data_IF_792086569570
#
_entry.id   IF_792086569570
#
_cell.length_a   1.000
_cell.length_b   1.000
_cell.length_c   1.000
_cell.angle_alpha   90.00
_cell.angle_beta   90.00
_cell.angle_gamma   90.00
#
_symmetry.space_group_name_H-M   'P 1'
#
loop_
_entity.id
_entity.type
_entity.pdbx_description
1 polymer ?
#
# COMPACT_ATOMS: atom_id res chain seq x y z
N UNK A 1 3.49 12.84 -12.38
CA UNK A 1 5.10 12.56 -12.69
C UNK A 1 5.88 12.62 -10.61
N UNK A 2 6.19 11.66 -10.60
CA UNK A 2 6.77 10.27 -11.30
C UNK A 2 6.76 8.90 -10.35
N UNK A 3 6.30 7.47 -10.33
CA UNK A 3 6.39 6.66 -9.71
C UNK A 3 8.30 6.91 -10.09
N UNK A 4 9.52 6.73 -9.07
CA UNK A 4 10.65 6.74 -9.04
C UNK A 4 10.88 6.78 -10.08
N UNK A 5 11.82 7.32 -11.24
CA UNK A 5 12.49 6.54 -12.58
C UNK A 5 12.93 5.02 -12.72
N UNK A 6 13.79 4.49 -11.61
CA UNK A 6 14.21 3.58 -11.60
C UNK A 6 12.82 2.75 -10.50
N UNK A 7 12.18 2.74 -10.19
CA UNK A 7 10.82 1.63 -9.68
C UNK A 7 9.84 1.40 -11.60
N UNK A 8 9.67 2.62 -12.23
CA UNK A 8 9.15 2.47 -13.18
C UNK A 8 9.90 1.31 -14.27
N UNK A 9 11.64 1.90 -14.35
CA UNK A 9 12.35 0.33 -14.97
C UNK A 9 12.35 -0.45 -14.45
N UNK A 10 12.51 -1.12 -13.01
CA UNK A 10 12.28 -2.46 -12.90
C UNK A 10 11.31 -2.74 -13.25
N UNK A 11 9.89 -2.52 -12.81
CA UNK A 11 8.79 -2.95 -13.24
C UNK A 11 8.78 -3.30 -14.98
N UNK A 12 8.93 -2.12 -15.93
CA UNK A 12 8.61 -2.36 -17.14
C UNK A 12 9.98 -3.44 -17.01
N UNK A 13 11.08 -3.35 -17.34
CA UNK A 13 11.91 -4.01 -17.31
C UNK A 13 11.62 -6.26 -16.66
N UNK A 14 10.75 -6.53 -16.02
CA UNK A 14 9.95 -7.35 -15.46
C UNK A 14 8.57 -7.63 -16.46
N UNK A 15 8.04 -7.02 -16.90
CA UNK A 15 7.05 -7.24 -17.83
C UNK A 15 7.58 -6.94 -19.30
N UNK A 16 8.70 -6.58 -19.58
CA UNK A 16 9.52 -6.83 -20.81
C UNK A 16 10.30 -8.12 -21.23
N UNK A 17 10.44 -8.38 -19.91
CA UNK A 17 11.26 -9.72 -19.86
C UNK A 17 10.22 -10.96 -19.86
N UNK A 18 9.16 -10.76 -19.12
CA UNK A 18 7.70 -11.38 -19.10
C UNK A 18 7.60 -11.79 -20.27
N UNK A 19 7.02 -10.82 -21.04
CA UNK A 19 6.36 -10.64 -22.61
C UNK A 19 7.13 -11.48 -23.20
N UNK A 20 8.72 -11.42 -23.39
CA UNK A 20 10.06 -11.60 -24.12
C UNK A 20 10.08 -13.72 -24.02
N UNK A 21 9.83 -13.90 -22.64
CA UNK A 21 9.47 -15.20 -22.15
C UNK A 21 8.44 -16.02 -22.76
N UNK A 22 7.53 -15.21 -22.96
CA UNK A 22 5.99 -15.46 -23.30
C UNK A 22 5.76 -15.70 -24.74
N UNK A 23 6.74 -14.90 -25.82
CA UNK A 23 6.94 -14.95 -27.06
C UNK A 23 6.78 -16.61 -27.89
N UNK A 24 7.63 -17.76 -27.12
CA UNK A 24 7.26 -18.97 -27.46
C UNK A 24 6.32 -19.99 -27.38
N UNK A 25 5.46 -19.63 -26.58
CA UNK A 25 4.10 -20.06 -26.30
C UNK A 25 2.72 -19.80 -27.03
N UNK A 26 2.27 -21.57 -26.84
CA UNK A 26 0.75 -20.87 -27.63
C UNK A 26 -0.22 -19.95 -26.94
N UNK A 27 -0.63 -19.73 -28.46
CA UNK A 27 -2.00 -18.48 -28.43
C UNK A 27 -2.65 -18.11 -26.96
N UNK A 28 -3.13 -19.62 -26.87
CA UNK A 28 -4.64 -19.34 -26.02
C UNK A 28 -3.52 -19.19 -24.33
N UNK A 29 -2.23 -19.80 -24.16
CA UNK A 29 -1.60 -19.28 -22.96
C UNK A 29 -1.01 -18.24 -23.00
N UNK A 30 -0.55 -17.66 -24.02
CA UNK A 30 -0.52 -16.19 -24.11
C UNK A 30 -1.83 -15.07 -23.73
N UNK A 31 -2.51 -15.60 -24.37
CA UNK A 31 -3.94 -14.64 -23.87
C UNK A 31 -4.16 -14.49 -22.38
N UNK A 32 -3.99 -15.41 -21.43
CA UNK A 32 -5.02 -15.79 -20.38
C UNK A 32 -3.91 -14.74 -19.27
N UNK A 33 -2.19 -15.26 -19.84
CA UNK A 33 -0.91 -14.47 -19.13
C UNK A 33 -1.08 -12.80 -19.53
N UNK A 34 -1.20 -12.40 -20.97
CA UNK A 34 -1.42 -11.10 -21.38
C UNK A 34 -2.78 -10.39 -20.61
N UNK A 35 -3.91 -11.22 -20.80
CA UNK A 35 -4.95 -10.25 -20.19
C UNK A 35 -4.69 -10.24 -18.71
N UNK A 36 -4.04 -11.25 -17.56
CA UNK A 36 -3.65 -10.67 -16.83
C UNK A 36 -2.57 -9.99 -15.88
N UNK A 37 -1.00 -9.56 -17.16
CA UNK A 37 -0.71 -8.55 -17.42
C UNK A 37 -0.84 -7.18 -17.53
N UNK A 38 -1.78 -7.43 -18.86
CA UNK A 38 -2.55 -5.92 -18.35
C UNK A 38 -3.45 -5.80 -17.26
N UNK A 39 -3.79 -6.16 -16.31
CA UNK A 39 -5.03 -5.96 -15.45
C UNK A 39 -3.56 -5.67 -14.40
N UNK A 40 -2.43 -6.22 -14.10
CA UNK A 40 -1.47 -5.60 -13.24
C UNK A 40 -0.97 -4.61 -13.58
N UNK A 41 -0.52 -4.23 -15.41
CA UNK A 41 0.23 -3.13 -15.77
C UNK A 41 -1.04 -1.62 -15.46
N UNK A 42 -2.51 -1.83 -15.46
CA UNK A 42 -3.56 -0.95 -15.31
C UNK A 42 -3.41 -0.64 -13.96
N UNK A 43 -3.22 -2.06 -13.00
CA UNK A 43 -2.90 -1.21 -11.26
C UNK A 43 -2.17 -0.59 -10.76
N UNK A 44 -0.71 -0.70 -12.09
CA UNK A 44 0.60 -0.36 -11.62
C UNK A 44 1.16 1.32 -12.33
N UNK A 45 0.39 0.57 -13.07
CA UNK A 45 0.74 2.40 -14.40
C UNK A 45 -0.37 3.56 -13.88
N UNK A 46 -1.47 2.79 -13.62
CA UNK A 46 -2.06 4.03 -13.36
C UNK A 46 -2.18 4.32 -11.70
N UNK A 47 -1.50 3.45 -10.81
CA UNK A 47 -1.13 4.01 -9.56
C UNK A 47 -0.45 5.05 -9.12
N UNK A 48 -1.36 5.71 -8.48
CA UNK A 48 -1.03 7.79 -8.00
C UNK A 48 -1.06 7.88 -6.46
N UNK A 49 -0.21 9.07 -6.41
CA UNK A 49 -0.15 9.36 -4.74
C UNK A 49 -1.82 9.87 -4.37
N UNK A 50 -2.46 9.45 -3.11
CA UNK A 50 -3.61 9.13 -2.44
C UNK A 50 -3.51 11.25 -2.34
N UNK A 51 -4.76 11.36 -2.29
CA UNK A 51 -4.77 13.14 -2.81
C UNK A 51 -5.93 13.46 -1.49
N UNK A 52 -5.74 14.31 0.00
CA UNK A 52 -6.28 14.75 0.40
C UNK A 52 -6.53 16.42 0.72
N UNK A 53 -7.81 16.64 1.01
CA UNK A 53 -7.98 17.68 0.80
C UNK A 53 -8.49 18.23 3.06
N UNK A 54 -7.33 18.96 3.00
CA UNK A 54 -7.25 19.17 5.25
C UNK A 54 -7.60 20.81 4.90
N UNK A 55 -8.48 20.45 6.08
CA UNK A 55 -9.81 22.17 6.18
C UNK A 55 -9.04 21.91 7.56
N UNK A 56 -9.03 22.95 8.30
CA UNK A 56 -8.72 23.30 9.70
C UNK A 56 -8.45 24.69 10.11
N UNK A 57 -8.23 25.21 11.44
CA UNK A 57 -7.90 26.53 11.74
C UNK A 57 -6.61 26.51 11.74
N UNK A 58 -5.64 27.85 12.26
CA UNK A 58 -4.57 27.28 12.93
C UNK A 58 -4.44 26.41 14.28
N UNK A 59 -3.14 25.71 14.55
CA UNK A 59 -3.68 24.75 15.66
C UNK A 59 -4.06 23.46 15.80
N UNK A 60 -5.05 23.46 14.77
CA UNK A 60 -6.34 22.41 14.97
C UNK A 60 -5.33 21.12 14.89
N UNK A 61 -4.09 20.93 14.57
CA UNK A 61 -2.95 19.84 14.66
C UNK A 61 -2.91 19.25 12.97
N UNK A 62 -3.03 19.91 12.11
CA UNK A 62 -2.68 19.63 10.95
C UNK A 62 -1.47 18.89 10.40
N UNK A 63 -0.15 19.18 10.98
CA UNK A 63 1.10 18.97 11.00
C UNK A 63 1.13 17.43 11.98
N UNK A 64 1.01 17.69 13.38
CA UNK A 64 0.99 16.40 13.83
C UNK A 64 0.13 15.48 13.17
N UNK A 65 -1.25 15.74 12.56
CA UNK A 65 -2.04 14.21 11.77
C UNK A 65 -1.05 13.90 10.67
N UNK A 66 -0.73 14.52 10.06
CA UNK A 66 0.13 14.26 9.11
C UNK A 66 0.92 13.30 9.09
N UNK A 67 2.33 13.88 10.72
CA UNK A 67 2.85 12.84 11.63
C UNK A 67 2.64 12.00 11.86
N UNK A 68 1.56 11.87 12.78
CA UNK A 68 0.78 10.56 12.89
C UNK A 68 0.39 9.36 11.67
N UNK A 69 -0.41 9.63 11.05
CA UNK A 69 -0.61 8.95 9.49
C UNK A 69 0.93 8.59 9.07
N UNK A 70 1.84 9.33 8.95
CA UNK A 70 3.42 8.62 8.52
C UNK A 70 3.99 7.91 9.51
N UNK A 71 3.83 8.11 10.73
CA UNK A 71 4.22 7.39 11.62
C UNK A 71 5.85 8.39 11.87
N UNK A 72 6.38 9.06 11.00
CA UNK A 72 7.48 10.25 11.27
C UNK A 72 6.82 11.38 11.48
N UNK A 73 8.03 12.10 11.83
CA UNK A 73 8.42 14.08 11.32
C UNK A 73 8.59 14.31 10.10
N UNK A 74 7.66 13.90 8.87
CA UNK A 74 7.67 14.77 7.28
C UNK A 74 6.84 15.80 7.58
N UNK A 75 6.41 16.32 8.44
CA UNK A 75 5.80 17.55 8.42
C UNK A 75 6.14 18.53 10.00
N UNK A 76 6.77 19.75 9.83
CA UNK A 76 7.42 20.48 10.49
C UNK A 76 5.93 21.38 11.45
N UNK A 77 6.33 20.47 12.67
CA UNK A 77 5.01 21.34 13.93
C UNK A 77 5.00 22.64 14.20
N UNK A 78 4.59 23.57 14.20
CA UNK A 78 4.50 24.82 14.35
C UNK A 78 5.17 26.00 14.09
N UNK A 79 6.11 26.28 13.22
CA UNK A 79 6.83 27.03 12.59
C UNK A 79 7.70 26.56 11.07
N UNK A 80 7.63 26.66 10.18
CA UNK A 80 7.81 27.55 9.25
C UNK A 80 7.41 27.03 7.62
N UNK A 81 6.56 27.38 7.38
CA UNK A 81 5.98 27.59 5.79
C UNK A 81 5.18 28.79 5.83
N UNK A 82 5.95 29.84 6.85
CA UNK A 82 4.80 31.02 6.25
C UNK A 82 5.47 31.88 5.81
N UNK A 83 5.08 31.63 4.17
CA UNK A 83 5.32 32.65 2.92
C UNK A 83 5.11 32.38 1.72
N UNK A 84 3.80 30.68 1.71
CA UNK A 84 3.44 30.70 0.16
C UNK A 84 2.16 31.20 0.25
N UNK A 85 2.05 32.06 -0.46
CA UNK A 85 0.85 33.05 -0.94
C UNK A 85 -0.55 31.68 -1.96
N UNK A 86 0.23 31.11 -2.52
CA UNK A 86 -0.58 30.13 -3.27
C UNK A 86 -0.66 28.34 -2.78
N UNK A 87 -2.31 28.53 -2.45
CA UNK A 87 -2.45 26.57 -2.15
C UNK A 87 -1.77 25.83 -3.66
N UNK A 88 -0.77 25.37 -3.10
CA UNK A 88 -0.33 24.10 -3.73
C UNK A 88 -0.30 22.75 -3.18
N UNK A 89 -0.41 21.76 -3.94
CA UNK A 89 -0.17 20.84 -3.37
C UNK A 89 0.66 20.23 -2.67
N UNK A 90 0.96 19.68 -1.65
CA UNK A 90 2.21 19.38 -0.72
C UNK A 90 2.73 17.81 -0.89
N UNK A 91 3.38 17.18 -1.32
CA UNK A 91 3.73 15.97 -1.14
C UNK A 91 4.66 16.01 0.48
N UNK A 92 4.14 14.53 0.95
CA UNK A 92 4.76 14.19 1.99
C UNK A 92 5.35 12.66 1.84
N UNK A 93 6.49 12.36 1.91
CA UNK A 93 7.01 10.93 1.88
C UNK A 93 7.80 10.19 2.84
N UNK A 94 7.60 9.07 2.67
CA UNK A 94 8.47 8.28 3.64
C UNK A 94 8.67 6.82 3.22
N UNK A 95 10.25 6.33 3.15
CA UNK A 95 10.18 4.90 2.85
C UNK A 95 9.64 4.64 1.18
N UNK A 96 9.38 5.97 0.49
CA UNK A 96 9.17 5.49 -0.99
C UNK A 96 7.56 5.69 -1.25
N UNK A 97 6.98 5.88 0.00
CA UNK A 97 5.67 6.59 0.14
C UNK A 97 5.15 8.13 0.20
N UNK A 98 4.43 8.41 -1.00
CA UNK A 98 4.00 9.73 -1.08
C UNK A 98 2.39 9.73 -0.91
N UNK A 99 1.97 10.89 -0.36
CA UNK A 99 0.31 11.72 -0.33
C UNK A 99 0.56 12.75 -0.38
N UNK A 100 -0.42 13.10 -0.97
CA UNK A 100 -0.37 14.67 -1.70
C UNK A 100 -1.57 15.34 -0.67
N UNK A 101 -1.25 16.39 0.42
CA UNK A 101 -2.44 17.23 0.83
C UNK A 101 -2.18 18.56 0.32
N UNK A 102 -3.42 18.91 0.24
CA UNK A 102 -3.73 20.40 -0.41
C UNK A 102 -4.32 21.06 0.90
N UNK A 103 -3.57 22.11 2.07
CA UNK A 103 -3.94 22.65 3.09
C UNK A 103 -4.19 23.78 2.44
N UNK A 104 -5.78 24.09 3.29
CA UNK A 104 -6.77 24.98 2.79
C UNK A 104 -6.61 26.28 4.38
N UNK A 105 -5.84 26.52 5.01
CA UNK A 105 -5.58 27.19 6.30
C UNK A 105 -5.87 28.65 5.94
N UNK A 106 -5.51 29.09 4.69
CA UNK A 106 -5.70 31.04 4.47
C UNK A 106 -7.05 31.10 4.19
N UNK A 107 -8.06 29.87 3.90
CA UNK A 107 -9.80 30.47 4.08
C UNK A 107 -10.15 30.27 5.14
N UNK A 108 -9.76 29.67 6.56
CA UNK A 108 -10.18 29.48 7.21
C UNK A 108 -10.05 30.85 8.32
N UNK A 109 -8.96 31.32 8.14
CA UNK A 109 -8.13 32.30 9.00
C UNK A 109 -8.99 33.78 8.71
N UNK A 110 -9.57 34.48 9.46
CA UNK A 110 -9.96 36.01 8.80
C UNK A 110 -9.62 37.23 8.79
N UNK A 111 -7.89 36.80 9.41
CA UNK A 111 -6.70 38.09 8.92
C UNK A 111 -6.12 37.62 7.42
N UNK A 112 -5.94 36.67 7.17
CA UNK A 112 -4.63 36.40 5.95
C UNK A 112 -6.23 35.26 4.77
N UNK A 113 -6.46 36.64 4.39
CA UNK A 113 -7.32 35.76 2.95
C UNK A 113 -6.42 35.26 1.97
N UNK A 114 -6.49 33.84 1.81
CA UNK A 114 -6.08 33.03 0.47
C UNK A 114 -7.27 33.33 -0.08
N UNK A 115 -7.34 33.94 -1.45
CA UNK A 115 -8.29 33.49 -2.39
C UNK A 115 -8.75 32.44 -2.59
N UNK A 116 -10.23 32.18 -2.66
CA UNK A 116 -10.81 31.48 -3.04
C UNK A 116 -10.63 30.39 -4.15
N UNK A 117 -10.51 31.11 -4.93
CA UNK A 117 -9.69 31.21 -6.42
C UNK A 117 -8.49 30.45 -6.57
N UNK A 118 -7.75 30.63 -5.43
CA UNK A 118 -6.49 29.83 -5.28
C UNK A 118 -6.24 28.42 -5.24
N UNK A 119 -7.12 27.86 -3.87
CA UNK A 119 -7.89 26.79 -3.57
C UNK A 119 -8.35 26.46 -4.86
N UNK A 120 -9.80 26.62 -5.52
CA UNK A 120 -10.15 26.56 -6.54
C UNK A 120 -9.28 26.34 -8.31
N UNK A 121 -8.37 27.13 -8.00
CA UNK A 121 -7.10 26.95 -9.07
C UNK A 121 -6.51 25.69 -8.82
N UNK A 122 -5.80 25.22 -7.59
CA UNK A 122 -5.43 24.07 -6.85
C UNK A 122 -6.36 22.43 -7.45
N UNK A 123 -7.43 22.83 -7.17
CA UNK A 123 -8.79 21.65 -7.13
C UNK A 123 -8.78 21.20 -8.65
N UNK A 124 -8.72 22.65 -9.84
CA UNK A 124 -8.92 22.29 -10.70
C UNK A 124 -7.57 21.62 -11.96
N UNK A 125 -6.71 21.72 -11.07
CA UNK A 125 -5.48 20.84 -11.48
C UNK A 125 -5.61 19.50 -10.94
N UNK A 126 -6.05 19.13 -10.00
CA UNK A 126 -6.11 17.68 -9.37
C UNK A 126 -7.09 18.05 -8.62
N UNK A 127 -8.01 16.42 -8.64
CA UNK A 127 -9.14 16.51 -8.02
C UNK A 127 -8.55 16.10 -6.26
N UNK A 128 -8.85 16.52 -5.16
CA UNK A 128 -8.82 15.55 -3.93
C UNK A 128 -9.60 13.94 -4.09
N UNK A 129 -9.31 13.12 -3.50
CA UNK A 129 -9.98 11.60 -3.03
C UNK A 129 -10.76 11.73 -2.35
N UNK A 130 -10.47 12.65 -1.10
CA UNK A 130 -11.45 12.49 0.39
C UNK A 130 -11.29 13.98 1.41
N UNK A 131 -11.74 14.49 1.53
CA UNK A 131 -11.87 15.84 2.31
C UNK A 131 -11.58 15.15 4.07
N UNK A 132 -10.93 16.03 4.59
CA UNK A 132 -10.65 15.94 5.87
C UNK A 132 -11.31 17.50 6.65
N UNK A 133 -11.62 17.37 7.45
CA UNK A 133 -12.16 19.12 8.63
C UNK A 133 -11.82 18.42 9.99
N UNK A 134 -10.75 19.12 10.31
CA UNK A 134 -10.19 19.25 11.80
C UNK A 134 -10.88 20.40 11.91
N UNK A 135 -11.33 20.07 13.62
CA UNK A 135 -12.54 20.85 14.72
C UNK A 135 -11.29 20.51 15.94
N UNK A 136 -10.62 21.58 17.14
CA UNK A 136 -10.18 21.35 18.35
C UNK A 136 -11.09 20.77 19.36
N UNK A 137 -10.99 20.02 19.87
CA UNK A 137 -12.34 18.82 20.70
C UNK A 137 -12.85 20.11 21.40
N UNK A 138 -11.99 20.92 22.36
CA UNK A 138 -12.38 21.56 22.90
C UNK A 138 -13.20 23.15 22.32
N UNK A 139 -13.39 23.21 20.88
CA UNK A 139 -13.71 24.42 20.40
C UNK A 139 -14.86 24.03 19.53
N UNK A 140 -15.19 22.68 19.27
CA UNK A 140 -16.48 21.89 18.54
C UNK A 140 -18.02 22.97 18.96
N UNK A 141 -18.12 23.48 19.99
CA UNK A 141 -19.23 24.35 20.13
C UNK A 141 -18.97 25.54 19.49
N UNK A 142 -17.56 26.29 19.24
CA UNK A 142 -17.45 27.31 19.37
C UNK A 142 -17.17 28.29 17.61
N UNK A 143 -17.95 28.99 17.27
CA UNK A 143 -18.04 29.25 15.82
C UNK A 143 -17.49 28.86 14.68
N UNK A 144 -18.06 27.29 14.85
CA UNK A 144 -17.86 25.89 14.33
C UNK A 144 -18.84 26.04 12.62
N UNK A 145 -19.66 26.74 12.81
CA UNK A 145 -20.66 26.85 11.45
C UNK A 145 -20.29 28.14 10.47
N UNK A 146 -19.20 28.94 11.34
CA UNK A 146 -19.08 30.43 10.31
C UNK A 146 -17.59 29.43 9.69
N UNK A 147 -16.99 28.37 10.23
CA UNK A 147 -15.90 28.08 9.39
C UNK A 147 -16.53 26.48 8.79
N UNK A 148 -17.49 25.88 8.69
CA UNK A 148 -18.29 25.16 7.48
C UNK A 148 -18.81 25.78 6.29
N UNK A 149 -18.94 27.14 6.86
CA UNK A 149 -19.40 27.65 5.19
C UNK A 149 -18.61 27.64 4.53
N UNK A 150 -17.75 27.89 4.58
CA UNK A 150 -16.61 27.97 3.21
C UNK A 150 -16.08 26.60 3.07
N UNK A 151 -15.82 25.65 3.60
CA UNK A 151 -15.72 24.21 3.10
C UNK A 151 -17.13 23.86 2.39
N UNK A 152 -18.39 24.21 2.88
CA UNK A 152 -19.55 23.21 1.96
C UNK A 152 -19.16 24.33 1.09
N UNK A 153 -18.87 25.42 0.29
CA UNK A 153 -18.74 26.04 -0.47
C UNK A 153 -17.81 25.57 -1.74
N UNK A 154 -16.77 25.51 -0.74
CA UNK A 154 -15.62 24.90 -1.54
C UNK A 154 -16.01 23.13 -2.34
N UNK A 155 -16.72 22.32 -1.04
CA UNK A 155 -16.80 21.14 -1.51
C UNK A 155 -18.13 20.78 -2.83
N UNK A 156 -19.02 22.12 -2.65
CA UNK A 156 -19.97 22.33 -3.96
C UNK A 156 -19.23 22.50 -5.47
N UNK A 157 -18.38 23.75 -5.20
CA UNK A 157 -17.47 23.87 -6.29
C UNK A 157 -16.87 22.73 -7.28
N UNK A 158 -16.09 21.44 -6.13
CA UNK A 158 -15.00 20.65 -6.26
C UNK A 158 -16.08 19.42 -6.75
N UNK A 159 -17.71 19.75 -6.75
CA UNK A 159 -18.46 18.97 -6.99
C UNK A 159 -19.23 19.18 -8.61
N UNK A 160 -18.94 20.94 -8.84
CA UNK A 160 -19.65 21.15 -10.11
C UNK A 160 -18.47 20.73 -11.18
N UNK A 161 -17.08 21.12 -10.44
CA UNK A 161 -15.39 20.92 -11.41
C UNK A 161 -15.43 19.69 -11.95
N UNK A 162 -15.69 18.92 -10.77
CA UNK A 162 -14.97 17.51 -11.20
C UNK A 162 -16.34 16.34 -11.64
N UNK A 163 -17.32 16.81 -11.40
CA UNK A 163 -18.78 15.83 -11.62
C UNK A 163 -18.22 14.42 -10.30
N UNK A 164 -17.57 14.78 -9.40
CA UNK A 164 -17.40 13.51 -8.56
C UNK A 164 -17.92 13.91 -6.93
N UNK A 165 -18.54 13.83 -6.16
CA UNK A 165 -19.33 13.15 -4.67
C UNK A 165 -17.93 13.23 -3.77
N UNK A 166 -16.75 14.44 -3.22
CA UNK A 166 -16.08 13.87 -2.44
C UNK A 166 -16.23 13.54 -1.05
N UNK A 167 -16.19 12.72 -0.50
CA UNK A 167 -16.69 12.13 0.84
C UNK A 167 -15.75 13.17 1.70
N UNK A 168 -16.78 13.73 2.83
CA UNK A 168 -16.02 14.47 3.82
C UNK A 168 -15.77 13.36 5.43
N UNK A 169 -14.09 13.56 5.91
CA UNK A 169 -14.31 12.69 7.01
C UNK A 169 -14.11 14.23 8.32
N UNK A 170 -15.06 14.00 9.33
CA UNK A 170 -14.92 14.95 10.30
C UNK A 170 -13.91 14.14 11.28
N UNK A 171 -12.80 15.23 11.85
CA UNK A 171 -12.15 15.28 12.70
C UNK A 171 -11.98 15.71 14.05
N UNK A 172 -12.40 15.01 15.43
CA UNK A 172 -12.27 15.77 16.61
C UNK A 172 -11.05 15.76 17.04
N UNK A 173 -9.84 16.86 16.60
CA UNK A 173 -8.13 16.55 17.61
C UNK A 173 -7.97 16.98 18.94
N UNK A 174 -7.02 16.72 19.44
CA UNK A 174 -6.62 16.94 20.60
C UNK A 174 -7.59 16.42 21.53
N UNK A 175 -8.20 15.27 21.44
CA UNK A 175 -9.40 14.21 22.32
C UNK A 175 -8.66 14.32 23.67
N UNK A 176 -7.27 13.98 23.84
CA UNK A 176 -6.30 14.20 24.92
C UNK A 176 -6.45 14.62 25.61
N UNK A 177 -6.37 16.33 25.65
CA UNK A 177 -6.60 17.38 26.02
C UNK A 177 -8.11 17.57 26.68
N UNK A 178 -9.06 16.89 26.50
CA UNK A 178 -9.97 17.12 27.16
C UNK A 178 -9.93 16.66 28.58
N UNK A 179 -10.91 17.07 29.47
CA UNK A 179 -11.12 16.46 30.80
C UNK A 179 -11.07 15.69 31.51
N UNK A 180 -10.18 14.95 32.07
CA UNK A 180 -9.34 14.74 32.92
C UNK A 180 -7.71 15.01 31.87
N UNK A 181 -6.68 16.54 31.86
CA UNK A 181 -6.06 16.35 30.72
C UNK A 181 -4.90 15.76 31.28
N UNK A 182 -4.73 15.47 32.22
CA UNK A 182 -3.59 14.14 32.48
C UNK A 182 -3.62 12.84 32.21
N UNK A 183 -4.44 12.39 31.51
CA UNK A 183 -4.83 11.33 30.94
C UNK A 183 -4.58 11.26 29.27
N UNK A 184 -3.57 11.16 28.98
CA UNK A 184 -2.76 11.17 27.68
C UNK A 184 -3.58 10.08 26.55
N UNK A 185 -2.83 8.47 27.23
CA UNK A 185 -3.38 7.72 26.79
C UNK A 185 -5.08 7.36 26.58
N UNK A 186 -5.26 6.82 25.14
CA UNK A 186 -6.77 7.02 24.82
C UNK A 186 -7.17 5.46 23.53
N UNK A 187 -7.97 4.92 24.24
CA UNK A 187 -9.20 5.02 25.05
C UNK A 187 -8.79 4.64 26.36
N UNK A 188 -9.68 5.04 27.22
CA UNK A 188 -9.46 4.83 28.78
C UNK A 188 -10.40 4.81 29.24
N UNK A 189 -10.48 3.94 30.91
CA UNK A 189 -11.71 3.38 31.34
C UNK A 189 -12.27 4.40 32.24
N UNK A 190 -12.07 6.09 31.77
CA UNK A 190 -11.98 7.32 32.93
C UNK A 190 -13.90 7.19 32.06
N UNK A 191 -14.84 7.20 32.86
CA UNK A 191 -15.78 7.58 32.38
C UNK A 191 -16.38 8.85 31.75
N UNK A 192 -15.74 10.10 32.70
CA UNK A 192 -15.80 11.30 32.75
C UNK A 192 -14.70 11.21 31.25
N UNK A 193 -14.36 11.15 31.11
CA UNK A 193 -13.06 11.74 29.62
C UNK A 193 -13.73 10.89 28.48
N UNK A 194 -13.76 9.81 28.31
CA UNK A 194 -15.03 9.03 27.37
C UNK A 194 -16.18 10.16 27.28
N UNK A 195 -16.81 10.40 27.74
CA UNK A 195 -18.26 11.05 27.90
C UNK A 195 -17.95 12.65 27.00
N UNK A 196 -16.86 13.05 27.45
CA UNK A 196 -16.36 14.32 26.97
C UNK A 196 -16.05 14.00 25.48
N UNK A 197 -14.93 12.98 25.28
CA UNK A 197 -14.99 12.57 23.94
C UNK A 197 -16.16 12.81 23.01
N UNK A 198 -17.17 11.89 23.29
CA UNK A 198 -18.17 11.27 22.67
C UNK A 198 -19.29 12.73 22.48
N UNK A 199 -19.32 13.14 23.73
CA UNK A 199 -20.08 14.77 23.47
C UNK A 199 -19.35 15.71 22.38
N UNK A 200 -17.89 15.73 22.12
CA UNK A 200 -17.81 16.42 21.20
C UNK A 200 -17.93 16.01 20.18
N UNK A 201 -17.76 14.41 19.73
CA UNK A 201 -17.76 14.06 18.67
C UNK A 201 -19.55 14.40 17.97
N UNK A 202 -20.30 13.93 18.48
CA UNK A 202 -21.71 14.13 18.94
C UNK A 202 -22.16 15.41 18.58
N UNK A 203 -21.22 16.56 19.19
CA UNK A 203 -21.58 18.31 18.69
C UNK A 203 -21.29 18.35 17.24
N UNK A 204 -19.76 17.12 16.83
CA UNK A 204 -19.39 17.95 15.29
C UNK A 204 -20.28 17.41 14.17
N UNK A 205 -20.56 15.79 14.75
CA UNK A 205 -21.80 15.43 13.32
C UNK A 205 -22.61 16.12 13.48
N UNK A 206 -23.32 16.49 14.60
CA UNK A 206 -24.66 17.46 14.50
C UNK A 206 -24.39 18.95 13.46
N UNK A 207 -23.44 19.14 13.72
CA UNK A 207 -23.34 20.76 13.03
C UNK A 207 -22.72 20.37 11.72
N UNK A 208 -22.11 19.13 11.25
CA UNK A 208 -22.12 18.85 9.91
C UNK A 208 -22.88 18.33 9.47
N UNK A 209 -23.68 17.25 10.28
CA UNK A 209 -25.33 16.88 9.73
C UNK A 209 -26.57 18.19 9.59
N UNK A 210 -26.29 18.92 9.85
CA UNK A 210 -27.33 20.02 9.85
C UNK A 210 -27.52 20.47 8.64
N UNK A 211 -26.30 20.41 7.75
CA UNK A 211 -26.03 20.84 6.69
C UNK A 211 -26.70 19.70 5.62
N UNK A 212 -27.64 19.98 4.15
CA UNK A 212 -27.92 19.37 3.68
C UNK A 212 -26.79 19.09 2.61
N UNK A 213 -25.99 19.61 2.31
CA UNK A 213 -24.63 18.95 1.44
C UNK A 213 -23.95 18.30 2.29
N UNK A 214 -23.50 18.84 3.31
CA UNK A 214 -22.49 18.74 4.04
C UNK A 214 -23.18 17.17 4.38
N UNK A 215 -24.42 16.78 5.37
CA UNK A 215 -24.79 15.63 5.40
C UNK A 215 -24.82 14.23 4.44
N UNK A 216 -24.88 14.60 2.97
CA UNK A 216 -24.75 14.07 1.80
C UNK A 216 -23.48 13.26 1.58
N UNK A 217 -22.22 14.32 1.46
CA UNK A 217 -20.86 13.74 1.65
C UNK A 217 -20.02 13.08 3.01
N UNK A 218 -20.82 13.49 3.60
CA UNK A 218 -20.12 13.43 5.27
C UNK A 218 -20.11 11.51 5.36
N UNK A 219 -19.06 11.29 5.52
CA UNK A 219 -19.48 9.47 6.39
C UNK A 219 -19.78 9.27 8.28
N UNK A 220 -18.41 9.60 8.43
CA UNK A 220 -18.55 10.24 9.99
C UNK A 220 -17.36 11.38 10.71
N UNK A 221 -17.25 11.26 12.31
CA UNK A 221 -16.08 12.02 12.72
C UNK A 221 -15.41 10.97 13.70
N UNK A 222 -14.04 10.97 13.32
CA UNK A 222 -13.48 10.20 14.13
C UNK A 222 -12.19 11.52 15.14
N UNK A 223 -12.80 10.77 16.65
CA UNK A 223 -12.04 11.55 17.42
C UNK A 223 -10.74 11.11 17.50
N UNK A 224 -9.27 11.84 17.02
CA UNK A 224 -7.69 11.32 16.77
C UNK A 224 -6.90 12.01 17.66
N UNK A 225 -6.29 11.51 18.81
CA UNK A 225 -5.02 11.83 18.93
C UNK A 225 -3.68 11.54 18.59
N UNK A 226 -3.13 12.72 18.19
CA UNK A 226 -1.86 12.81 17.21
C UNK A 226 -0.41 12.84 18.38
N UNK A 227 -0.50 12.57 19.56
CA UNK A 227 0.37 13.03 20.85
C UNK A 227 1.44 11.62 20.26
N UNK A 228 2.58 12.04 19.77
CA UNK A 228 3.38 11.00 19.62
C UNK A 228 4.72 11.79 19.84
N UNK A 229 5.75 11.09 20.36
CA UNK A 229 7.48 11.67 19.53
C UNK A 229 7.87 10.49 18.85
N UNK A 230 8.55 11.29 18.04
CA UNK A 230 9.31 10.17 16.68
C UNK A 230 11.11 10.26 16.97
N UNK A 231 11.47 9.11 17.36
CA UNK A 231 12.86 9.19 17.49
C UNK A 231 13.77 9.25 15.97
N UNK A 232 14.99 9.50 15.93
CA UNK A 232 15.56 9.68 14.85
C UNK A 232 15.96 7.82 14.33
N UNK A 233 15.91 6.73 14.82
CA UNK A 233 15.94 5.48 14.44
C UNK A 233 14.52 4.69 13.98
N UNK A 234 13.69 5.81 14.03
CA UNK A 234 12.11 5.42 13.60
C UNK A 234 10.92 4.88 14.65
N UNK A 235 11.79 4.90 15.76
CA UNK A 235 11.04 4.44 17.00
C UNK A 235 9.70 5.61 17.23
N UNK A 236 8.96 4.82 17.82
CA UNK A 236 8.05 6.22 18.43
C UNK A 236 7.50 5.68 19.72
N UNK A 237 7.97 6.84 20.65
CA UNK A 237 8.30 7.05 22.20
C UNK A 237 7.99 7.78 22.93
N UNK A 238 7.32 8.44 23.21
CA UNK A 238 6.10 8.16 24.17
C UNK A 238 5.01 7.92 23.26
N UNK A 239 4.49 6.68 22.68
CA UNK A 239 3.00 6.65 21.66
C UNK A 239 1.67 6.72 21.77
N UNK A 240 1.03 8.18 22.22
CA UNK A 240 0.02 8.53 22.94
C UNK A 240 -1.01 8.23 21.42
N UNK A 241 -0.74 8.24 20.40
CA UNK A 241 -2.16 8.12 19.32
C UNK A 241 -3.14 7.34 19.22
N UNK A 242 -3.84 8.00 18.88
CA UNK A 242 -5.92 7.21 18.84
C UNK A 242 -6.37 7.31 18.17
N UNK A 243 -7.06 6.27 17.79
CA UNK A 243 -8.10 6.29 16.43
C UNK A 243 -7.04 6.51 15.09
N UNK A 244 -5.88 6.54 14.96
CA UNK A 244 -4.89 7.00 13.52
C UNK A 244 -5.73 5.80 12.55
N UNK A 245 -5.68 4.31 12.92
CA UNK A 245 -5.66 3.23 12.46
C UNK A 245 -6.97 3.38 11.83
N UNK A 246 -8.34 3.65 12.82
CA UNK A 246 -9.61 4.20 12.17
C UNK A 246 -9.39 4.96 10.73
N UNK A 247 -9.29 6.05 11.19
CA UNK A 247 -8.84 6.84 9.96
C UNK A 247 -8.59 6.24 9.17
N UNK A 248 -7.00 5.85 8.59
CA UNK A 248 -6.50 5.11 7.86
C UNK A 248 -7.38 4.46 6.98
N UNK A 249 -8.12 3.28 7.52
CA UNK A 249 -9.08 2.71 7.47
C UNK A 249 -10.35 3.27 6.40
N UNK A 250 -10.76 4.50 7.03
CA UNK A 250 -11.74 4.82 6.22
C UNK A 250 -11.27 6.00 4.98
N UNK A 251 -9.58 6.62 5.27
CA UNK A 251 -8.99 7.20 3.52
C UNK A 251 -8.88 5.81 2.95
N UNK A 252 -8.70 4.92 3.13
CA UNK A 252 -8.70 3.46 2.26
C UNK A 252 -9.84 3.37 1.54
N UNK A 253 -11.02 3.35 2.44
CA UNK A 253 -12.26 2.75 1.96
C UNK A 253 -12.72 3.94 0.89
N UNK A 254 -12.57 4.91 0.65
CA UNK A 254 -12.86 6.41 0.03
C UNK A 254 -12.14 6.80 -1.02
N UNK A 255 -10.58 6.47 -1.01
CA UNK A 255 -9.71 5.97 -1.88
C UNK A 255 -10.29 5.25 -3.53
N UNK A 256 -10.24 5.96 -4.89
CA UNK A 256 -10.32 5.26 -6.23
C UNK A 256 -9.07 4.40 -6.38
N UNK A 257 -9.40 3.32 -6.72
CA UNK A 257 -8.35 1.70 -7.13
C UNK A 257 -6.80 2.50 -7.42
N UNK A 258 -6.42 3.54 -7.85
CA UNK A 258 -5.60 3.84 -8.39
C UNK A 258 -4.80 4.46 -7.23
N UNK A 259 -5.41 4.99 -5.98
CA UNK A 259 -5.00 5.96 -5.53
C UNK A 259 -4.49 4.80 -3.89
N UNK A 260 -5.47 3.65 -3.94
CA UNK A 260 -5.86 3.02 -2.82
C UNK A 260 -4.29 2.43 -2.34
N UNK A 261 -3.67 1.34 -3.27
CA UNK A 261 -2.27 0.81 -3.21
C UNK A 261 -1.43 1.34 -2.69
N UNK A 262 -1.09 2.50 -2.67
CA UNK A 262 -0.25 3.46 -2.02
C UNK A 262 -0.39 3.87 -0.58
N UNK A 263 -1.89 4.31 -0.77
CA UNK A 263 -2.07 4.32 1.00
C UNK A 263 -2.34 3.25 1.83
N UNK A 264 -2.84 1.71 1.43
CA UNK A 264 -2.50 0.57 2.02
C UNK A 264 -0.78 0.10 2.28
N UNK A 265 -0.26 0.25 2.06
CA UNK A 265 1.33 0.40 1.84
C UNK A 265 1.42 1.22 3.19
N UNK A 266 0.68 2.56 3.06
CA UNK A 266 1.50 3.40 4.42
C UNK A 266 0.66 2.91 5.52
N UNK A 267 -1.08 2.43 5.81
CA UNK A 267 -1.64 1.83 6.55
C UNK A 267 -1.32 0.62 7.25
N UNK A 268 -0.20 -0.31 6.75
CA UNK A 268 0.19 -1.26 7.56
C UNK A 268 -0.70 -2.41 7.46
N UNK A 269 -2.02 -2.49 7.60
CA UNK A 269 -3.42 -2.74 7.65
C UNK A 269 -3.20 -4.33 7.68
N UNK A 270 -2.48 -5.42 8.37
CA UNK A 270 -2.08 -6.31 8.34
C UNK A 270 -3.38 -7.48 7.58
N UNK A 271 -4.56 -7.09 7.63
CA UNK A 271 -5.64 -7.93 7.48
C UNK A 271 -6.12 -7.55 6.32
N UNK A 272 -5.95 -6.54 5.65
CA UNK A 272 -5.85 -5.83 4.10
C UNK A 272 -5.14 -6.73 3.01
N UNK A 273 -3.58 -6.34 3.63
CA UNK A 273 -2.21 -7.00 3.12
C UNK A 273 -2.65 -8.44 2.78
N UNK A 274 -2.64 -9.08 3.76
CA UNK A 274 -3.10 -10.83 3.67
C UNK A 274 -4.10 -11.00 2.94
N UNK A 275 -5.32 -10.36 2.91
CA UNK A 275 -6.13 -10.81 2.24
C UNK A 275 -6.21 -10.96 0.39
N UNK A 276 -5.27 -9.80 0.17
CA UNK A 276 -5.17 -9.61 -1.09
C UNK A 276 -4.06 -10.49 -1.45
N UNK A 277 -2.93 -10.41 -0.64
CA UNK A 277 -1.62 -11.64 -0.95
C UNK A 277 -2.07 -12.92 -1.18
N UNK A 278 -3.49 -13.31 -0.26
CA UNK A 278 -4.18 -14.76 -0.42
C UNK A 278 -5.11 -14.50 -1.43
N UNK A 279 -5.30 -13.65 -1.92
CA UNK A 279 -6.04 -13.71 -3.54
C UNK A 279 -5.54 -13.83 -4.80
N UNK A 280 -4.24 -13.21 -4.93
CA UNK A 280 -2.93 -13.88 -5.57
C UNK A 280 -2.72 -15.03 -5.46
N UNK A 281 -2.37 -15.64 -4.16
CA UNK A 281 -1.86 -17.00 -4.19
C UNK A 281 -2.89 -17.76 -4.13
N UNK A 282 -4.29 -17.74 -3.95
CA UNK A 282 -5.22 -18.56 -4.37
C UNK A 282 -5.10 -18.74 -6.36
N UNK A 283 -4.93 -17.71 -7.04
CA UNK A 283 -5.43 -17.31 -8.49
C UNK A 283 -3.88 -18.24 -8.79
N UNK A 284 -3.28 -17.95 -8.24
CA UNK A 284 -1.17 -19.01 -8.65
C UNK A 284 -1.52 -20.36 -8.59
N UNK A 285 -2.36 -20.81 -7.73
CA UNK A 285 -2.48 -22.25 -7.12
C UNK A 285 -3.63 -22.55 -8.38
N UNK A 286 -4.69 -21.98 -8.29
CA UNK A 286 -5.55 -22.08 -9.15
C UNK A 286 -5.08 -22.61 -10.92
N UNK A 287 -4.26 -21.61 -11.18
CA UNK A 287 -3.14 -21.91 -12.51
C UNK A 287 -2.43 -22.96 -12.56
N UNK A 288 -1.70 -22.86 -11.16
CA UNK A 288 -0.72 -24.19 -11.67
C UNK A 288 -1.37 -25.24 -10.91
N UNK A 289 -2.41 -25.76 -10.90
CA UNK A 289 -2.96 -26.47 -11.11
C UNK A 289 -3.56 -27.33 -12.38
N UNK A 290 -3.75 -25.97 -12.94
CA UNK A 290 -4.66 -25.84 -14.36
C UNK A 290 -3.59 -26.60 -15.37
N UNK A 291 -1.95 -26.02 -15.21
CA UNK A 291 -0.99 -26.28 -15.72
C UNK A 291 -0.18 -27.79 -15.57
N UNK A 292 -0.48 -28.38 -14.44
CA UNK A 292 0.16 -29.93 -13.79
C UNK A 292 -0.63 -30.55 -14.84
N UNK A 293 -2.29 -30.36 -14.85
CA UNK A 293 -3.09 -30.89 -15.61
C UNK A 293 -3.43 -30.90 -17.06
N UNK A 294 -2.92 -29.68 -17.55
CA UNK A 294 -2.76 -29.77 -18.71
C UNK A 294 -1.67 -30.56 -19.75
N UNK A 295 -1.78 -31.44 -20.64
CA UNK A 295 -1.11 -32.19 -21.42
C UNK A 295 -0.30 -31.15 -22.52
N UNK A 296 0.38 -30.46 -22.07
CA UNK A 296 1.32 -29.24 -22.65
C UNK A 296 2.63 -29.67 -22.82
N UNK A 297 2.94 -29.41 -24.03
CA UNK A 297 4.45 -30.11 -24.60
C UNK A 297 5.96 -29.04 -24.26
N UNK A 298 5.24 -27.90 -23.00
CA UNK A 298 6.75 -27.49 -23.00
C UNK A 298 7.26 -27.72 -21.18
N UNK A 299 7.94 -27.64 -20.95
CA UNK A 299 8.02 -27.96 -19.41
C UNK A 299 7.61 -26.90 -18.71
N UNK A 300 6.23 -27.57 -17.98
CA UNK A 300 4.99 -27.16 -17.30
C UNK A 300 5.77 -26.21 -15.70
N UNK A 301 7.29 -27.06 -15.34
CA UNK A 301 8.00 -26.20 -14.38
C UNK A 301 8.46 -25.02 -14.81
N UNK A 302 8.86 -24.73 -15.42
CA UNK A 302 9.55 -23.06 -15.65
C UNK A 302 8.53 -22.29 -15.63
N UNK A 303 7.30 -22.50 -16.45
CA UNK A 303 5.76 -21.81 -16.11
C UNK A 303 5.65 -20.86 -14.96
N UNK A 304 5.41 -22.26 -14.18
CA UNK A 304 4.99 -22.63 -12.91
C UNK A 304 6.27 -21.55 -11.75
N UNK A 305 7.01 -21.83 -12.32
CA UNK A 305 8.36 -21.36 -11.38
C UNK A 305 8.58 -19.94 -11.63
N UNK A 306 8.11 -19.31 -12.78
CA UNK A 306 8.13 -17.39 -13.03
C UNK A 306 6.93 -17.26 -12.41
N UNK A 307 6.22 -17.51 -12.52
CA UNK A 307 4.72 -17.60 -11.99
C UNK A 307 4.51 -17.14 -10.20
N UNK A 308 5.74 -18.35 -9.52
CA UNK A 308 5.72 -18.20 -8.05
C UNK A 308 6.81 -16.97 -7.40
N UNK A 309 7.56 -17.06 -8.67
CA UNK A 309 8.71 -15.89 -8.14
C UNK A 309 7.84 -14.42 -8.17
N UNK A 310 6.88 -14.44 -9.62
CA UNK A 310 5.86 -13.06 -9.94
C UNK A 310 5.18 -12.80 -8.19
N UNK A 311 4.78 -14.21 -7.95
CA UNK A 311 3.91 -13.83 -6.59
C UNK A 311 4.67 -13.92 -5.33
N UNK A 312 5.78 -13.98 -4.96
CA UNK A 312 6.82 -13.70 -4.30
C UNK A 312 6.65 -12.20 -4.40
N UNK A 313 7.28 -11.97 -5.23
CA UNK A 313 7.65 -10.34 -5.73
C UNK A 313 6.51 -9.36 -6.00
N UNK A 314 5.34 -9.55 -5.86
CA UNK A 314 3.80 -9.04 -5.51
C UNK A 314 3.91 -8.90 -4.21
N UNK A 315 3.31 -10.19 -3.42
CA UNK A 315 3.22 -9.99 -1.77
C UNK A 315 4.29 -8.94 -0.88
N UNK A 316 6.18 -8.92 -1.44
CA UNK A 316 6.85 -8.12 -1.19
C UNK A 316 6.42 -6.58 -1.54
N UNK A 317 6.34 -6.58 -2.36
CA UNK A 317 5.88 -5.41 -2.79
C UNK A 317 4.56 -4.64 -2.25
N UNK A 318 3.74 -5.46 -1.80
CA UNK A 318 2.17 -5.13 -1.17
C UNK A 318 2.64 -5.10 0.74
N UNK A 319 3.87 -5.80 0.97
CA UNK A 319 3.73 -5.74 2.67
C UNK A 319 5.11 -4.39 2.28
N UNK A 320 5.04 -3.44 1.56
CA UNK A 320 5.96 -2.27 1.45
C UNK A 320 7.73 -2.23 1.74
N UNK A 321 7.87 -3.53 1.03
CA UNK A 321 8.76 -3.71 1.11
C UNK A 321 9.78 -3.06 -0.63
N UNK A 322 10.79 -2.83 -0.38
CA UNK A 322 12.03 -2.63 -2.01
C UNK A 322 11.26 -3.97 -2.92
N UNK A 323 10.76 -4.01 -4.27
CA UNK A 323 11.00 -4.57 -5.05
C UNK A 323 12.22 -4.93 -5.72
N UNK A 324 12.87 -6.07 -5.57
CA UNK A 324 14.01 -6.47 -6.40
C UNK A 324 13.97 -7.67 -6.51
N UNK A 325 14.69 -8.57 -7.72
CA UNK A 325 14.53 -9.99 -8.25
C UNK A 325 15.91 -10.57 -6.82
N UNK A 326 16.86 -9.67 -7.01
CA UNK A 326 17.53 -10.38 -5.75
C UNK A 326 17.12 -10.19 -4.26
N UNK A 327 15.89 -9.23 -3.81
CA UNK A 327 14.89 -9.67 -2.51
C UNK A 327 14.43 -11.21 -2.77
N UNK A 328 13.54 -11.26 -3.76
CA UNK A 328 13.03 -12.53 -4.31
C UNK A 328 14.02 -13.91 -3.87
N UNK A 329 15.09 -13.54 -4.70
CA UNK A 329 16.09 -14.65 -4.47
C UNK A 329 16.93 -14.78 -3.34
N UNK A 330 17.33 -13.97 -2.49
CA UNK A 330 17.54 -13.94 -0.80
C UNK A 330 16.51 -14.78 -0.04
N UNK A 331 14.93 -14.42 -0.86
CA UNK A 331 14.30 -14.92 0.28
C UNK A 331 13.61 -16.52 0.12
N UNK A 332 14.07 -16.52 -1.13
CA UNK A 332 13.79 -18.05 -1.54
C UNK A 332 15.35 -18.78 -1.01
N UNK A 333 16.51 -18.53 -1.04
CA UNK A 333 17.36 -19.01 -1.07
C UNK A 333 17.64 -18.99 0.35
N UNK A 334 17.07 -18.35 1.58
CA UNK A 334 16.33 -18.09 3.06
C UNK A 334 15.55 -18.87 3.38
N UNK A 335 14.42 -19.44 2.61
CA UNK A 335 13.51 -20.02 2.85
C UNK A 335 14.65 -22.02 2.94
N UNK A 336 15.33 -21.95 1.78
CA UNK A 336 16.35 -23.52 1.90
C UNK A 336 16.35 -23.48 0.70
N UNK A 337 15.51 -22.84 -0.54
CA UNK A 337 15.79 -23.23 -1.94
C UNK A 337 17.25 -23.07 -1.71
N UNK A 338 18.72 -23.62 -1.97
CA UNK A 338 20.10 -23.66 -1.66
C UNK A 338 20.35 -24.31 -2.99
N UNK A 339 20.06 -24.04 -4.11
CA UNK A 339 20.81 -24.95 -5.24
C UNK A 339 20.59 -26.32 -5.25
N UNK A 340 19.44 -26.73 -5.06
CA UNK A 340 18.93 -27.91 -5.13
C UNK A 340 18.43 -28.37 -6.66
N UNK A 341 19.22 -28.46 -7.67
CA UNK A 341 19.00 -29.23 -8.56
C UNK A 341 20.24 -30.96 -8.12
N UNK A 342 20.25 -30.73 -7.02
CA UNK A 342 21.25 -32.15 -6.48
C UNK A 342 20.39 -33.02 -7.11
N UNK A 343 21.24 -34.01 -7.95
CA UNK A 343 20.31 -34.85 -8.67
C UNK A 343 19.93 -36.39 -7.67
N UNK A 344 18.22 -36.83 -7.76
CA UNK A 344 18.28 -38.20 -7.90
C UNK A 344 19.73 -39.08 -7.78
N UNK A 345 20.51 -39.71 -6.69
CA UNK A 345 21.17 -40.37 -6.84
C UNK A 345 20.57 -41.74 -6.87
N UNK A 346 20.88 -42.24 -7.98
CA UNK A 346 19.93 -43.29 -9.09
C UNK A 346 20.10 -43.27 -10.36
N UNK A 347 20.91 -43.50 -11.18
CA UNK A 347 21.13 -43.61 -12.54
C UNK A 347 20.83 -42.36 -13.50
N UNK A 348 21.30 -41.42 -13.71
CA UNK A 348 22.05 -40.89 -14.82
C UNK A 348 23.18 -40.37 -15.08
N UNK A 349 24.44 -40.90 -15.66
CA UNK A 349 25.49 -40.45 -15.80
C UNK A 349 25.60 -39.25 -17.03
N UNK A 350 25.34 -38.01 -16.98
CA UNK A 350 25.41 -37.00 -17.94
C UNK A 350 25.88 -35.81 -17.42
N UNK A 351 26.77 -34.85 -17.34
CA UNK A 351 26.33 -33.37 -16.16
C UNK A 351 26.09 -32.34 -16.68
N UNK A 352 24.95 -32.07 -15.76
CA UNK A 352 24.79 -30.51 -15.79
C UNK A 352 24.28 -30.15 -13.74
N UNK A 353 25.88 -30.04 -12.69
CA UNK A 353 25.61 -30.02 -11.60
C UNK A 353 26.01 -28.72 -11.09
N UNK A 354 25.83 -27.72 -11.67
CA UNK A 354 25.88 -26.12 -11.71
C UNK A 354 24.90 -25.12 -11.95
N UNK A 355 23.84 -25.09 -12.01
CA UNK A 355 23.04 -24.15 -12.11
C UNK A 355 22.45 -23.15 -11.06
N UNK A 356 23.54 -22.24 -10.55
CA UNK A 356 23.57 -20.96 -9.82
C UNK A 356 22.96 -20.35 -9.80
N UNK A 357 22.06 -18.93 -8.73
CA UNK A 357 21.42 -18.30 -9.00
C UNK A 357 22.00 -17.01 -9.88
N UNK A 358 23.03 -16.92 -10.24
CA UNK A 358 23.84 -16.16 -11.38
C UNK A 358 23.65 -16.29 -12.68
N UNK A 359 23.75 -18.00 -12.96
CA UNK A 359 23.16 -18.41 -14.09
C UNK A 359 22.33 -17.98 -14.29
N UNK A 360 21.08 -17.91 -13.30
CA UNK A 360 19.60 -18.04 -13.51
C UNK A 360 19.15 -16.18 -13.80
N UNK A 361 19.91 -15.44 -13.05
CA UNK A 361 20.23 -13.98 -13.38
C UNK A 361 20.60 -13.54 -14.97
N UNK A 362 21.97 -14.41 -14.96
CA UNK A 362 22.29 -14.47 -16.51
C UNK A 362 21.41 -14.79 -18.34
N UNK A 363 20.61 -15.27 -17.16
CA UNK A 363 19.22 -15.25 -18.19
C UNK A 363 18.40 -14.99 -18.70
N UNK A 364 18.19 -13.53 -17.46
CA UNK A 364 17.11 -13.00 -17.01
C UNK A 364 17.41 -11.27 -17.52
N UNK A 365 19.26 -11.42 -17.70
CA UNK A 365 19.46 -10.29 -18.04
C UNK A 365 19.83 -10.22 -19.67
N UNK A 366 20.55 -11.55 -19.81
CA UNK A 366 20.76 -11.19 -21.65
C UNK A 366 19.85 -12.12 -22.46
N UNK A 367 18.70 -12.46 -22.15
CA UNK A 367 17.43 -13.18 -22.59
C UNK A 367 18.01 -14.66 -22.66
N UNK A 368 17.45 -15.73 -22.99
CA UNK A 368 17.42 -16.98 -23.41
C UNK A 368 17.96 -16.93 -24.62
N UNK A 369 19.01 -17.86 -24.94
CA UNK A 369 19.90 -17.48 -26.18
C UNK A 369 18.99 -19.13 -27.15
N UNK A 370 19.63 -18.36 -28.82
CA UNK A 370 18.41 -18.96 -29.37
C UNK A 370 18.90 -20.13 -29.76
N UNK A 371 19.92 -21.12 -29.13
CA UNK A 371 20.47 -22.15 -29.21
C UNK A 371 19.94 -22.78 -28.02
N UNK A 372 19.43 -22.35 -26.91
CA UNK A 372 18.68 -22.71 -25.82
C UNK A 372 17.36 -22.93 -26.01
N UNK A 373 16.42 -21.79 -26.54
CA UNK A 373 14.79 -22.01 -27.25
C UNK A 373 14.49 -23.02 -28.29
N UNK A 374 15.23 -24.04 -29.06
CA UNK A 374 15.24 -24.93 -29.29
C UNK A 374 15.06 -26.26 -28.38
N UNK A 375 16.08 -26.01 -27.96
CA UNK A 375 15.90 -27.07 -26.92
C UNK A 375 16.18 -26.50 -25.30
N UNK A 376 14.59 -25.96 -25.30
CA UNK A 376 14.67 -26.16 -23.43
C UNK A 376 14.34 -27.72 -22.51
N UNK A 377 14.60 -28.59 -23.31
CA UNK A 377 13.85 -29.98 -22.97
C UNK A 377 15.02 -30.58 -22.00
N UNK A 378 16.70 -30.25 -22.32
CA UNK A 378 17.37 -31.20 -21.31
C UNK A 378 18.03 -30.11 -20.38
N UNK A 379 17.88 -28.80 -20.22
CA UNK A 379 18.76 -28.04 -20.05
C UNK A 379 18.40 -27.62 -18.10
N UNK A 380 17.49 -28.64 -17.81
CA UNK A 380 16.87 -28.32 -16.52
C UNK A 380 16.80 -29.88 -15.97
N UNK A 381 17.47 -30.55 -15.12
CA UNK A 381 16.85 -31.38 -14.64
C UNK A 381 17.38 -31.39 -13.36
N UNK A 382 15.87 -30.74 -12.72
CA UNK A 382 15.56 -30.58 -11.11
C UNK A 382 14.47 -30.25 -10.72
N UNK A 383 13.96 -29.28 -11.66
CA UNK A 383 12.70 -28.53 -11.39
C UNK A 383 11.53 -29.47 -11.54
N UNK A 384 11.72 -30.53 -12.12
CA UNK A 384 10.67 -31.31 -12.40
C UNK A 384 10.73 -32.42 -10.94
N UNK A 385 11.45 -32.25 -10.19
CA UNK A 385 11.70 -33.16 -8.87
C UNK A 385 10.69 -32.48 -7.60
N UNK A 386 10.92 -31.34 -7.58
CA UNK A 386 9.68 -30.78 -6.52
C UNK A 386 8.36 -31.35 -6.78
N UNK A 387 7.97 -31.75 -8.07
CA UNK A 387 6.49 -32.12 -8.53
C UNK A 387 6.42 -33.66 -7.90
N UNK A 388 7.43 -34.23 -7.40
CA UNK A 388 7.76 -35.71 -7.33
C UNK A 388 6.99 -35.79 -6.43
N UNK A 389 7.28 -35.51 -5.23
CA UNK A 389 6.49 -35.51 -3.72
C UNK A 389 5.14 -34.26 -3.30
N UNK A 390 4.88 -33.05 -4.21
CA UNK A 390 4.06 -31.65 -4.31
C UNK A 390 3.58 -31.54 -4.67
N UNK A 391 2.04 -31.49 -5.29
CA UNK A 391 0.99 -31.35 -6.62
C UNK A 391 1.50 -29.85 -6.55
N UNK A 392 1.68 -29.29 -8.05
CA UNK A 392 1.87 -27.76 -8.05
C UNK A 392 1.38 -26.79 -7.95
N UNK A 393 -0.04 -26.94 -7.58
CA UNK A 393 -0.90 -25.82 -6.60
C UNK A 393 -0.31 -25.85 -5.28
N UNK A 394 -0.14 -27.02 -4.91
CA UNK A 394 0.30 -27.32 -3.12
C UNK A 394 1.31 -26.51 -2.80
N UNK A 395 2.45 -26.40 -4.11
CA UNK A 395 3.83 -25.86 -3.62
C UNK A 395 3.59 -24.20 -3.96
N UNK A 396 2.94 -24.15 -4.95
CA UNK A 396 2.51 -22.61 -5.15
C UNK A 396 1.67 -22.44 -3.86
N UNK A 397 0.68 -22.87 -3.13
CA UNK A 397 0.43 -22.44 -2.01
C UNK A 397 1.12 -22.13 -0.88
N UNK A 398 1.99 -23.30 -0.45
CA UNK A 398 2.66 -23.59 0.50
C UNK A 398 4.18 -22.18 0.34
N UNK A 399 4.44 -21.99 -0.76
CA UNK A 399 5.17 -20.45 -1.09
C UNK A 399 4.70 -19.22 -0.87
N UNK A 400 3.22 -19.12 -1.31
CA UNK A 400 2.87 -18.16 -1.11
C UNK A 400 2.56 -18.05 0.48
N UNK A 401 2.13 -19.05 1.37
CA UNK A 401 1.89 -18.46 2.47
C UNK A 401 2.85 -18.44 3.45
N UNK A 402 4.03 -18.74 3.09
CA UNK A 402 6.00 -18.35 3.58
C UNK A 402 6.23 -17.17 3.20
N UNK A 403 5.85 -16.66 2.22
CA UNK A 403 5.71 -15.19 1.56
C UNK A 403 4.96 -14.29 2.05
N UNK A 404 3.67 -14.47 2.66
CA UNK A 404 2.94 -14.12 3.49
C UNK A 404 3.24 -13.84 5.08
N UNK A 405 3.86 -15.00 5.71
CA UNK A 405 4.61 -15.31 6.85
C UNK A 405 5.72 -14.26 7.28
N UNK A 406 6.46 -14.21 6.15
CA UNK A 406 7.57 -13.34 5.72
C UNK A 406 7.20 -11.91 5.36
N UNK A 407 7.33 -11.34 5.19
CA UNK A 407 6.97 -10.28 4.46
C UNK A 407 5.80 -9.79 4.75
N UNK A 408 4.59 -9.56 5.19
CA UNK A 408 3.34 -9.54 5.65
C UNK A 408 3.48 -9.57 7.72
N UNK A 409 3.96 -10.33 7.82
CA UNK A 409 3.62 -11.08 9.64
C UNK A 409 4.85 -10.88 10.19
N UNK A 410 5.82 -10.15 8.93
CA UNK A 410 7.23 -10.04 10.00
C UNK A 410 7.46 -11.18 10.70
N UNK A 411 7.28 -12.37 10.52
CA UNK A 411 7.91 -13.54 10.86
C UNK A 411 9.28 -13.75 10.44
N UNK A 412 10.29 -13.72 11.55
CA UNK A 412 11.71 -14.67 11.35
C UNK A 412 11.95 -15.97 10.11
N UNK A 413 12.65 -15.61 9.02
CA UNK A 413 13.03 -16.60 8.09
C UNK A 413 12.96 -17.98 8.71
N UNK A 414 13.86 -18.07 10.00
CA UNK A 414 14.10 -19.30 10.99
C UNK A 414 12.69 -19.97 10.68
N UNK A 415 11.55 -19.13 11.89
CA UNK A 415 10.19 -19.74 12.19
C UNK A 415 9.41 -19.96 10.41
N UNK A 416 9.76 -19.49 9.93
CA UNK A 416 8.91 -19.47 8.41
C UNK A 416 9.09 -20.94 7.44
N UNK A 417 10.73 -21.20 8.03
CA UNK A 417 11.35 -22.49 7.58
C UNK A 417 10.73 -23.47 8.23
N UNK A 418 10.79 -23.40 9.29
CA UNK A 418 10.25 -24.45 10.53
C UNK A 418 9.10 -24.63 9.72
N UNK A 419 7.75 -23.61 9.94
CA UNK A 419 6.38 -23.83 10.12
C UNK A 419 5.60 -24.24 8.60
N UNK A 420 6.97 -23.90 7.89
CA UNK A 420 6.27 -24.56 6.38
C UNK A 420 6.95 -25.92 5.98
N UNK A 421 7.77 -26.29 6.41
CA UNK A 421 8.71 -27.54 6.70
C UNK A 421 9.91 -27.40 5.17
N UNK A 422 10.38 -26.41 5.15
CA UNK A 422 11.34 -25.75 4.70
C UNK A 422 12.95 -26.26 4.90
N UNK A 423 13.73 -26.90 4.14
CA UNK A 423 15.03 -27.32 4.90
C UNK A 423 14.89 -28.48 5.62
N UNK A 424 14.06 -29.43 6.16
CA UNK A 424 14.42 -30.10 6.84
C UNK A 424 14.48 -31.62 5.86
N UNK A 425 15.82 -31.90 5.53
CA UNK A 425 16.52 -33.05 4.83
C UNK A 425 17.82 -32.83 5.27
#
# INVERSE_FOLDING_TARGET
MTISNDRLKSYEALITWIRRILSPLPDWVKRDIERYLNEIDSLILASRPPRFMIFGQRGAGKSSLINAIFGANVAEVGHVRSGTAKSEWFEYERDSKVIEFLDTRGLLEPSKTLPEKTILDAVRKNCPDVALFLCQAKLVNSGIDQVLDPVEKILREIKNIHQRDLRLIGLVTQCDLLHPSYIHKLPTDHAGKNKNIEDAVFSLTRHISSREFLRNSFEEVVPVSALAEYQEDGTIEPDFRCNIDRLQELLVKHLPKEAKNEMLRLAKIKEYQKSVASTIVYNRCSFAGVLAAAPIPIPNGLIVSLMQMAMIGEIMYISGEDFSLENVGYFLTNIGFKGAFIGVGGELAGGIGDLSWDSMLGFFAEGIPDYLAGNLLPLLPGLGTIIAGWGAAKATETLGKAAIAHFIDKTPIEEVRQQFGFGLA
#
